data_IF_186019399229
#
_entry.id   IF_186019399229
#
_cell.length_a   1.000
_cell.length_b   1.000
_cell.length_c   1.000
_cell.angle_alpha   90.00
_cell.angle_beta   90.00
_cell.angle_gamma   90.00
#
_symmetry.space_group_name_H-M   'P 1'
#
loop_
_entity.id
_entity.type
_entity.pdbx_description
1 polymer ?
#
# COMPACT_ATOMS: atom_id res chain seq x y z
N UNK A 1 -52.86 -8.14 -38.34
CA UNK A 1 -52.17 -9.14 -37.03
C UNK A 1 -50.98 -9.70 -37.15
N UNK A 2 -50.51 -8.60 -36.33
CA UNK A 2 -48.58 -8.22 -36.87
C UNK A 2 -47.91 -8.82 -35.65
N UNK A 3 -47.44 -9.96 -35.98
CA UNK A 3 -46.51 -10.46 -34.58
C UNK A 3 -45.01 -9.79 -35.05
N UNK A 4 -45.07 -9.31 -33.94
CA UNK A 4 -44.09 -8.06 -32.92
C UNK A 4 -42.59 -9.68 -32.36
N UNK A 5 -41.81 -9.81 -33.68
CA UNK A 5 -40.44 -10.21 -33.66
C UNK A 5 -39.40 -9.73 -32.88
N UNK A 6 -39.81 -9.10 -31.74
CA UNK A 6 -38.48 -8.37 -31.24
C UNK A 6 -37.82 -9.86 -30.22
N UNK A 7 -37.20 -10.73 -30.99
CA UNK A 7 -36.60 -11.34 -30.12
C UNK A 7 -34.94 -11.41 -31.00
N UNK A 8 -34.57 -9.92 -30.60
CA UNK A 8 -33.25 -9.70 -31.54
C UNK A 8 -32.46 -10.12 -29.52
N UNK A 9 -31.23 -10.63 -29.71
CA UNK A 9 -30.00 -10.76 -28.86
C UNK A 9 -29.69 -12.28 -27.91
N UNK A 10 -29.87 -12.91 -28.56
CA UNK A 10 -29.82 -14.75 -28.22
C UNK A 10 -28.52 -14.59 -29.37
N UNK A 11 -27.53 -14.15 -29.19
CA UNK A 11 -26.52 -14.64 -30.30
C UNK A 11 -25.38 -15.36 -29.25
N UNK A 12 -26.09 -17.16 -29.50
CA UNK A 12 -25.49 -18.46 -29.00
C UNK A 12 -23.47 -18.07 -28.45
N UNK A 13 -23.45 -17.86 -29.79
CA UNK A 13 -21.66 -17.28 -29.67
C UNK A 13 -21.13 -15.56 -29.36
N UNK A 14 -21.89 -15.21 -28.53
CA UNK A 14 -21.42 -13.89 -28.03
C UNK A 14 -20.77 -14.41 -26.33
N UNK A 15 -19.46 -14.58 -26.75
CA UNK A 15 -18.62 -14.39 -25.64
C UNK A 15 -18.80 -13.91 -24.26
N UNK A 16 -18.98 -14.28 -23.32
CA UNK A 16 -19.26 -13.91 -22.13
C UNK A 16 -18.43 -12.30 -21.87
N UNK A 17 -18.82 -11.45 -21.97
CA UNK A 17 -18.40 -10.20 -21.22
C UNK A 17 -17.30 -10.88 -20.53
N UNK A 18 -16.01 -10.76 -20.58
CA UNK A 18 -14.53 -10.41 -19.85
C UNK A 18 -14.80 -8.96 -19.70
N UNK A 19 -14.66 -8.46 -18.27
CA UNK A 19 -14.68 -7.40 -17.89
C UNK A 19 -13.07 -7.22 -18.15
N UNK A 20 -12.07 -8.05 -19.11
CA UNK A 20 -10.80 -7.65 -18.96
C UNK A 20 -10.84 -6.40 -19.88
N UNK A 21 -9.96 -5.61 -19.80
CA UNK A 21 -9.78 -4.56 -20.96
C UNK A 21 -8.62 -4.93 -21.72
N UNK A 22 -9.06 -4.73 -22.95
CA UNK A 22 -8.51 -5.09 -24.33
C UNK A 22 -6.66 -5.84 -23.94
N UNK A 23 -6.25 -4.82 -22.78
CA UNK A 23 -4.74 -5.79 -22.15
C UNK A 23 -4.78 -6.59 -21.01
N UNK A 24 -5.81 -7.43 -20.84
CA UNK A 24 -5.74 -8.01 -19.48
C UNK A 24 -5.52 -7.46 -18.56
N UNK A 25 -5.94 -5.86 -18.59
CA UNK A 25 -5.91 -5.29 -16.92
C UNK A 25 -7.02 -5.22 -15.80
N UNK A 26 -6.92 -6.03 -15.21
CA UNK A 26 -7.93 -6.05 -14.00
C UNK A 26 -9.03 -4.87 -14.29
N UNK A 27 -10.35 -5.27 -14.28
CA UNK A 27 -11.02 -3.97 -14.27
C UNK A 27 -11.22 -3.26 -12.85
N UNK A 28 -11.74 -2.11 -12.72
CA UNK A 28 -11.92 -1.44 -11.55
C UNK A 28 -12.97 -1.89 -10.22
N UNK A 29 -13.98 -2.61 -10.91
CA UNK A 29 -14.59 -3.62 -10.12
C UNK A 29 -14.16 -4.87 -9.61
N UNK A 30 -13.14 -5.45 -10.46
CA UNK A 30 -12.08 -6.64 -9.78
C UNK A 30 -10.95 -6.21 -8.66
N UNK A 31 -10.55 -4.49 -9.00
CA UNK A 31 -9.43 -4.28 -8.07
C UNK A 31 -10.42 -4.37 -6.58
N UNK A 32 -11.82 -3.80 -6.66
CA UNK A 32 -12.40 -2.90 -5.51
C UNK A 32 -12.48 -4.49 -4.94
N UNK A 33 -13.15 -5.84 -5.55
CA UNK A 33 -13.62 -7.30 -4.90
C UNK A 33 -12.07 -7.53 -4.35
N UNK A 34 -10.81 -7.57 -4.88
CA UNK A 34 -9.41 -7.60 -4.33
C UNK A 34 -8.73 -6.49 -3.05
N UNK A 35 -9.61 -5.60 -2.84
CA UNK A 35 -9.10 -4.74 -1.86
C UNK A 35 -8.83 -5.73 -0.66
N UNK A 36 -8.04 -5.56 0.07
CA UNK A 36 -7.56 -5.72 1.82
C UNK A 36 -8.87 -5.43 2.70
N UNK A 37 -9.75 -6.35 3.31
CA UNK A 37 -10.02 -6.15 4.15
C UNK A 37 -9.48 -5.48 5.50
N UNK A 38 -10.52 -4.82 6.16
CA UNK A 38 -9.59 -3.51 7.43
C UNK A 38 -8.93 -4.72 8.74
N UNK A 39 -9.21 -5.64 8.52
CA UNK A 39 -8.30 -6.43 9.96
C UNK A 39 -6.79 -6.66 9.24
N UNK A 40 -6.79 -7.32 8.20
CA UNK A 40 -5.83 -7.49 7.10
C UNK A 40 -4.61 -5.69 7.20
N UNK A 41 -5.11 -4.94 7.09
CA UNK A 41 -4.50 -3.72 7.35
C UNK A 41 -4.30 -3.53 8.37
N UNK A 42 -5.18 -3.77 9.57
CA UNK A 42 -4.72 -3.58 11.13
C UNK A 42 -3.27 -4.49 11.22
N UNK A 43 -3.33 -5.75 11.16
CA UNK A 43 -2.38 -6.48 11.42
C UNK A 43 -1.01 -6.44 10.11
N UNK A 44 -1.14 -5.53 9.00
CA UNK A 44 0.06 -4.85 8.66
C UNK A 44 0.01 -4.04 9.37
N UNK A 45 -0.51 -2.99 9.62
CA UNK A 45 0.07 -1.59 10.38
C UNK A 45 0.73 -2.03 12.01
N UNK A 46 0.69 -3.25 12.43
CA UNK A 46 1.08 -4.05 13.59
C UNK A 46 2.53 -4.21 13.57
N UNK A 47 2.51 -5.14 12.82
CA UNK A 47 3.91 -6.05 12.29
C UNK A 47 4.80 -5.00 11.46
N UNK A 48 4.38 -3.83 10.71
CA UNK A 48 5.16 -3.07 10.32
C UNK A 48 5.82 -2.44 11.26
N UNK A 49 5.02 -1.81 12.06
CA UNK A 49 5.29 -0.41 13.49
C UNK A 49 6.66 -1.57 14.01
N UNK A 50 6.13 -2.91 14.44
CA UNK A 50 7.50 -3.50 14.94
C UNK A 50 8.47 -3.73 14.09
N UNK A 51 8.37 -4.22 12.82
CA UNK A 51 9.74 -4.35 11.97
C UNK A 51 10.57 -2.71 11.60
N UNK A 52 9.46 -1.46 12.06
CA UNK A 52 10.58 -0.24 11.92
C UNK A 52 11.09 -0.06 13.47
N UNK A 53 10.51 -0.65 14.59
CA UNK A 53 10.70 -0.40 15.96
C UNK A 53 12.29 -1.28 16.16
N UNK A 54 12.84 -2.10 15.38
CA UNK A 54 14.02 -3.26 15.08
C UNK A 54 14.38 -2.67 14.01
N UNK A 55 14.39 -2.21 13.11
CA UNK A 55 15.03 -1.36 11.89
C UNK A 55 15.38 0.27 12.38
N UNK A 56 14.98 1.19 13.12
CA UNK A 56 15.29 2.29 14.23
C UNK A 56 16.18 1.72 15.33
N UNK A 57 16.00 0.83 15.62
CA UNK A 57 17.27 0.38 17.16
C UNK A 57 18.32 -0.10 16.74
N UNK A 58 18.41 -0.79 15.40
CA UNK A 58 19.30 -1.35 14.50
C UNK A 58 20.37 -0.31 14.04
N UNK A 59 19.52 0.34 13.24
CA UNK A 59 20.25 1.81 12.94
C UNK A 59 20.92 2.95 14.01
N UNK A 60 20.10 2.78 15.24
CA UNK A 60 20.84 3.61 16.14
C UNK A 60 22.36 2.75 17.01
N UNK A 61 21.77 1.54 16.96
CA UNK A 61 22.76 0.37 17.67
C UNK A 61 24.39 0.60 16.81
N UNK A 62 24.10 0.78 14.89
CA UNK A 62 25.43 0.96 14.38
C UNK A 62 25.59 2.11 14.45
N UNK A 63 24.94 3.00 14.27
CA UNK A 63 25.67 4.60 14.17
C UNK A 63 26.50 4.62 15.25
N UNK A 64 26.11 4.06 16.81
CA UNK A 64 26.67 3.93 18.02
C UNK A 64 28.27 3.58 17.72
N UNK A 65 28.40 2.03 17.38
CA UNK A 65 29.45 1.09 17.38
C UNK A 65 30.17 1.94 16.25
N UNK A 66 29.79 2.48 14.65
CA UNK A 66 30.38 3.00 13.72
C UNK A 66 30.96 4.19 14.23
N UNK A 67 30.45 5.32 14.57
CA UNK A 67 31.15 6.51 14.79
C UNK A 67 31.32 6.74 16.64
N UNK A 68 31.00 5.67 17.40
CA UNK A 68 31.28 5.78 19.11
C UNK A 68 30.65 6.80 19.41
N UNK A 69 31.71 8.20 20.48
CA UNK A 69 30.57 8.58 21.42
C UNK A 69 30.39 9.72 20.39
N UNK A 70 30.62 10.14 18.97
CA UNK A 70 30.49 11.23 17.92
C UNK A 70 28.91 10.98 17.85
N UNK A 71 28.77 9.32 17.07
CA UNK A 71 27.21 9.12 16.93
C UNK A 71 26.05 8.98 17.56
N UNK A 72 26.94 8.55 19.25
CA UNK A 72 25.68 9.11 20.23
C UNK A 72 25.45 10.33 20.78
N UNK A 73 26.35 11.32 20.10
CA UNK A 73 26.09 12.71 20.33
C UNK A 73 25.18 13.19 19.48
N UNK A 74 25.24 13.01 18.15
CA UNK A 74 24.12 13.39 17.34
C UNK A 74 23.13 12.24 17.41
N UNK A 75 22.64 11.14 18.28
CA UNK A 75 21.79 10.70 18.27
C UNK A 75 20.60 11.87 19.20
N UNK A 76 21.53 11.98 20.58
CA UNK A 76 21.09 12.75 21.42
C UNK A 76 21.08 14.38 21.31
N UNK A 77 21.32 14.76 20.30
CA UNK A 77 21.14 16.15 19.50
C UNK A 77 20.11 16.25 19.54
N UNK A 78 19.55 15.16 18.19
CA UNK A 78 18.32 15.45 17.29
C UNK A 78 17.32 15.13 17.79
N UNK A 79 16.06 15.56 17.84
CA UNK A 79 14.59 15.47 18.29
C UNK A 79 14.48 14.45 18.18
N UNK A 80 13.46 13.40 18.55
CA UNK A 80 13.19 12.28 18.44
C UNK A 80 12.20 12.13 17.44
N UNK A 81 11.76 13.16 17.20
CA UNK A 81 10.00 13.27 16.37
C UNK A 81 10.81 13.28 15.07
N UNK A 82 11.86 14.36 14.70
CA UNK A 82 13.13 14.61 13.57
C UNK A 82 13.31 13.37 13.05
N UNK A 83 14.50 12.68 14.13
CA UNK A 83 14.92 10.96 13.60
C UNK A 83 13.89 10.38 13.29
N UNK A 84 12.87 10.06 14.25
CA UNK A 84 11.49 8.99 14.04
C UNK A 84 11.10 9.09 12.67
N UNK A 85 10.51 10.55 12.23
CA UNK A 85 9.97 10.83 11.09
C UNK A 85 10.87 10.38 9.76
N UNK A 86 12.29 10.95 10.22
CA UNK A 86 13.69 10.36 8.84
C UNK A 86 13.35 8.87 8.86
N UNK A 87 13.54 8.26 9.97
CA UNK A 87 13.54 6.77 9.84
C UNK A 87 12.53 5.92 9.15
N UNK A 88 11.24 6.80 10.01
CA UNK A 88 10.05 6.19 9.06
C UNK A 88 9.82 6.25 8.04
N UNK A 89 9.92 7.20 7.21
CA UNK A 89 10.38 8.17 5.89
C UNK A 89 11.51 6.99 5.18
N UNK A 90 12.45 7.05 5.23
CA UNK A 90 13.40 5.83 4.94
C UNK A 90 12.94 4.40 4.96
N UNK A 91 12.23 3.86 5.83
CA UNK A 91 12.28 2.32 5.79
C UNK A 91 10.73 2.01 5.29
N UNK A 92 9.58 2.86 5.16
CA UNK A 92 8.51 2.88 3.82
C UNK A 92 9.36 3.11 2.46
N UNK A 93 10.09 4.06 2.17
CA UNK A 93 10.12 4.34 0.96
C UNK A 93 11.35 3.39 0.65
N UNK A 94 12.06 2.78 1.19
CA UNK A 94 12.80 1.39 0.53
C UNK A 94 12.26 0.28 0.42
N UNK A 95 11.20 0.05 1.84
CA UNK A 95 10.51 -1.24 1.59
C UNK A 95 9.36 -1.02 0.40
N UNK A 96 8.23 0.00 -0.06
CA UNK A 96 7.54 0.35 -0.62
C UNK A 96 8.29 0.37 -2.20
N UNK A 97 9.41 1.31 -2.46
CA UNK A 97 10.27 1.86 -3.49
C UNK A 97 10.55 0.66 -4.05
N UNK A 98 11.47 -0.37 -3.66
CA UNK A 98 11.92 -1.63 -3.90
C UNK A 98 11.13 -2.82 -4.74
N UNK A 99 10.14 -3.25 -3.28
CA UNK A 99 8.77 -4.49 -3.69
C UNK A 99 7.46 -3.77 -3.95
N UNK A 100 7.52 -2.69 -3.88
CA UNK A 100 5.69 -2.22 -3.72
C UNK A 100 5.11 -2.85 -1.90
N UNK A 101 6.09 -3.61 -1.08
CA UNK A 101 5.29 -4.17 -0.15
C UNK A 101 6.38 -3.79 1.03
N UNK A 102 5.62 -3.49 2.13
CA UNK A 102 6.25 -3.77 3.54
C UNK A 102 6.57 -5.03 4.14
N UNK A 103 7.02 -5.34 5.06
CA UNK A 103 7.17 -6.66 6.00
C UNK A 103 5.60 -7.14 6.10
N UNK A 104 4.99 -6.40 6.88
CA UNK A 104 3.61 -6.84 7.36
C UNK A 104 2.79 -7.16 6.03
N UNK A 105 3.36 -6.40 4.59
CA UNK A 105 2.01 -6.44 3.64
C UNK A 105 2.41 -7.97 2.86
N UNK A 106 3.90 -8.53 3.19
CA UNK A 106 4.67 -9.61 2.92
C UNK A 106 3.88 -10.66 3.53
N UNK A 107 3.65 -10.59 5.14
CA UNK A 107 3.10 -11.29 5.66
C UNK A 107 1.71 -11.86 5.70
N UNK A 108 0.62 -10.53 5.45
CA UNK A 108 -0.66 -10.90 5.41
C UNK A 108 -1.41 -11.12 3.86
N UNK A 109 0.09 -10.76 3.30
CA UNK A 109 -0.39 -11.11 1.60
C UNK A 109 -0.63 -9.88 1.05
N UNK A 110 -0.39 -9.18 0.80
CA UNK A 110 -0.86 -7.55 0.37
C UNK A 110 0.02 -7.20 -0.32
N UNK A 111 -0.32 -6.43 -1.40
CA UNK A 111 0.24 -5.33 -1.80
C UNK A 111 -0.29 -3.87 -2.27
N UNK A 112 0.91 -2.90 -2.97
CA UNK A 112 0.38 -1.87 -3.29
C UNK A 112 0.00 -1.73 -4.62
N UNK A 113 -1.08 -1.75 -5.39
CA UNK A 113 -1.01 -1.22 -7.45
C UNK A 113 -1.66 0.18 -7.34
N UNK A 114 -1.44 0.42 -8.30
CA UNK A 114 -2.29 2.03 -8.71
C UNK A 114 -3.54 1.63 -9.06
N UNK A 115 -4.34 2.71 -9.73
CA UNK A 115 -5.74 2.50 -9.99
C UNK A 115 -5.44 1.65 -11.29
N UNK A 116 -5.16 1.39 -11.78
CA UNK A 116 -5.03 0.55 -13.37
C UNK A 116 -4.47 -0.98 -12.75
N UNK A 117 -4.49 -1.37 -11.63
CA UNK A 117 -4.01 -2.68 -11.03
C UNK A 117 -2.62 -2.72 -11.11
N UNK A 118 -2.17 -1.54 -11.71
CA UNK A 118 -0.39 -1.99 -12.16
C UNK A 118 0.48 -1.95 -11.09
N UNK A 119 2.15 -1.95 -10.84
CA UNK A 119 2.92 -1.30 -9.75
C UNK A 119 2.52 0.49 -9.50
N UNK A 120 2.66 0.63 -8.07
CA UNK A 120 2.54 2.00 -7.97
C UNK A 120 4.01 2.84 -8.41
N UNK A 121 3.64 4.34 -9.22
CA UNK A 121 5.21 4.91 -9.40
C UNK A 121 5.62 5.07 -8.41
N UNK A 122 6.84 5.97 -8.88
CA UNK A 122 7.66 6.42 -7.38
C UNK A 122 7.16 7.72 -6.98
N UNK A 123 6.56 8.36 -7.78
CA UNK A 123 5.63 9.46 -7.11
C UNK A 123 4.64 9.32 -6.40
N UNK A 124 4.21 8.05 -6.53
CA UNK A 124 2.71 7.35 -5.80
C UNK A 124 3.38 7.26 -4.82
N UNK A 125 4.20 6.41 -4.58
CA UNK A 125 5.04 5.68 -3.00
C UNK A 125 5.52 7.28 -2.45
N UNK A 126 6.06 7.91 -3.05
CA UNK A 126 6.34 9.21 -2.48
C UNK A 126 5.76 9.90 -1.98
N UNK A 127 4.30 9.69 -2.23
CA UNK A 127 3.04 10.47 -1.77
C UNK A 127 2.21 9.96 -0.61
N UNK A 128 2.30 9.10 -1.14
CA UNK A 128 1.69 7.59 0.49
C UNK A 128 2.75 8.26 1.69
N UNK A 129 4.02 7.56 1.56
CA UNK A 129 5.17 8.56 2.50
C UNK A 129 5.08 9.27 3.13
N UNK A 130 4.68 10.58 2.45
CA UNK A 130 4.27 11.87 3.11
C UNK A 130 3.03 12.23 4.26
N UNK A 131 2.60 11.50 3.19
CA UNK A 131 0.16 11.48 3.62
C UNK A 131 0.78 10.61 5.25
N UNK A 132 1.33 9.61 5.55
CA UNK A 132 1.53 9.00 6.80
C UNK A 132 2.13 9.67 7.81
N UNK A 133 2.82 11.03 7.61
CA UNK A 133 2.83 12.36 8.54
C UNK A 133 2.05 13.36 8.83
N UNK A 134 0.53 12.47 8.38
CA UNK A 134 -0.45 13.52 8.71
C UNK A 134 -1.14 12.64 10.25
N UNK A 135 -1.14 13.11 10.89
CA UNK A 135 -2.04 13.39 12.44
C UNK A 135 -3.16 11.69 11.97
N UNK A 136 -3.06 11.08 12.96
CA UNK A 136 -4.84 9.87 12.70
C UNK A 136 -4.73 9.39 11.58
N UNK A 137 -3.93 9.57 10.39
CA UNK A 137 -3.86 8.75 9.06
C UNK A 137 -3.79 7.29 9.18
N UNK A 138 -2.83 6.55 10.07
CA UNK A 138 -3.02 5.29 9.99
C UNK A 138 -4.14 5.00 10.28
N UNK A 139 -5.39 5.22 10.75
CA UNK A 139 -6.47 4.96 11.81
C UNK A 139 -7.64 5.30 10.70
N UNK A 140 -7.18 6.43 9.62
CA UNK A 140 -8.14 6.71 8.17
C UNK A 140 -8.92 5.28 7.36
N UNK A 141 -8.21 4.19 7.68
CA UNK A 141 -8.94 2.85 6.83
C UNK A 141 -9.80 2.58 7.71
N UNK A 142 -9.60 2.87 9.36
CA UNK A 142 -11.45 2.03 9.97
C UNK A 142 -12.41 2.72 9.45
N UNK A 143 -12.38 3.87 9.37
CA UNK A 143 -13.32 5.37 8.90
C UNK A 143 -13.81 5.14 7.69
N UNK A 144 -12.64 4.85 6.86
CA UNK A 144 -12.80 4.36 5.46
C UNK A 144 -12.18 3.02 4.73
N UNK A 145 -12.76 2.79 4.14
CA UNK A 145 -12.70 1.31 3.22
C UNK A 145 -10.88 1.93 2.12
N UNK A 146 -10.56 2.96 2.05
CA UNK A 146 -9.71 3.42 1.27
C UNK A 146 -8.66 4.37 2.33
N UNK A 147 -7.54 4.25 2.92
CA UNK A 147 -7.02 5.19 4.10
C UNK A 147 -6.78 6.69 3.27
N UNK A 148 -6.45 7.66 4.10
CA UNK A 148 -6.19 8.78 2.84
C UNK A 148 -4.71 8.86 2.20
N UNK A 149 -4.14 8.01 2.70
CA UNK A 149 -2.83 8.10 1.93
C UNK A 149 -2.91 7.16 0.64
N UNK A 150 -4.16 6.53 0.73
CA UNK A 150 -4.30 5.31 -0.51
C UNK A 150 -5.11 6.29 -1.64
N UNK A 151 -5.83 7.63 -0.81
CA UNK A 151 -7.02 8.56 -1.95
C UNK A 151 -5.68 9.18 -2.32
N UNK A 152 -4.78 9.96 -1.51
CA UNK A 152 -4.25 10.74 -1.86
C UNK A 152 -3.07 10.63 -3.32
N UNK A 153 -3.00 9.31 -3.01
CA UNK A 153 -1.93 8.93 -4.02
C UNK A 153 -2.32 8.04 -5.02
N UNK A 154 -3.92 7.91 -5.14
CA UNK A 154 -4.33 7.27 -6.77
C UNK A 154 -3.46 5.40 -6.09
N UNK A 155 -3.57 5.26 -5.20
CA UNK A 155 -3.37 3.76 -4.83
C UNK A 155 -4.46 2.90 -4.51
N UNK A 156 -4.48 1.92 -4.55
CA UNK A 156 -5.21 0.65 -3.61
C UNK A 156 -3.90 -0.02 -2.72
N UNK A 157 -4.83 -1.22 -1.93
CA UNK A 157 -3.97 -2.29 -0.89
C UNK A 157 -5.05 -3.28 -1.30
N UNK A 158 -4.23 -4.33 -2.18
CA UNK A 158 -5.20 -5.03 -2.60
C UNK A 158 -4.44 -7.13 -2.10
N UNK A 159 -5.15 -7.81 -2.19
CA UNK A 159 -4.47 -9.06 -1.59
C UNK A 159 -3.94 -9.48 -2.69
N UNK A 160 -2.67 -10.37 -2.67
CA UNK A 160 -1.93 -11.70 -3.31
C UNK A 160 -1.93 -12.58 -3.94
N UNK A 161 -2.95 -13.31 -3.32
CA UNK A 161 -3.78 -14.46 -2.81
C UNK A 161 -5.28 -14.89 -2.80
N UNK A 162 -5.40 -14.70 -3.99
CA UNK A 162 -6.94 -15.14 -4.45
C UNK A 162 -7.32 -15.19 -5.81
N UNK A 163 -6.24 -15.99 -6.52
CA UNK A 163 -6.84 -16.57 -7.69
C UNK A 163 -6.27 -17.45 -7.46
#
# INVERSE_FOLDING_TARGET
MSQDFTGADANPYRAPATNLDRDGAPTEAQIEQMQAGRGRRFGTLVVDYLCFMLFAFITGMVIVLVFGASGAAVLRRTPDILLGSLLMFVFYAFFEGLWARTPGKLLFGTRVVNEEGGPPSFKQILIRNLCRFIPFEPFSYLLSPRGWHDQIAHTRVVRTRGV
#
